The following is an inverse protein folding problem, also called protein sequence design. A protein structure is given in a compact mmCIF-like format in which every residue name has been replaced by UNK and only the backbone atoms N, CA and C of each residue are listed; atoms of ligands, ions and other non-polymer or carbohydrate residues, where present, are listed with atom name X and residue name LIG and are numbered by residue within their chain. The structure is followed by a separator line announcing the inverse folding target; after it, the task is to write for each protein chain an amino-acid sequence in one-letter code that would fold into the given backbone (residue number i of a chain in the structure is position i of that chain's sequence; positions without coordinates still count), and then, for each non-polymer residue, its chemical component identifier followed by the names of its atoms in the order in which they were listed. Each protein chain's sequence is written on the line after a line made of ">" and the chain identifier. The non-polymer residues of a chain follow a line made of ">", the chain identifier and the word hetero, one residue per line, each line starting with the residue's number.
data_IF_722622584348
#
_entry.id   IF_722622584348
#
_cell.length_a   1.000
_cell.length_b   1.000
_cell.length_c   1.000
_cell.angle_alpha   90.00
_cell.angle_beta   90.00
_cell.angle_gamma   90.00
#
_symmetry.space_group_name_H-M   'P 1'
#
loop_
_entity.id
_entity.type
_entity.pdbx_description
1 polymer ?
#
# COMPACT_ATOMS: atom_id res chain seq x y z
N UNK A 1 12.56 -10.07 1.68
CA UNK A 1 12.71 -9.50 2.44
C UNK A 1 12.54 -8.09 2.67
N UNK A 2 11.35 -7.45 3.59
CA UNK A 2 11.36 -5.78 3.79
C UNK A 2 12.26 -5.30 4.10
N UNK A 3 13.60 -5.32 3.83
CA UNK A 3 14.84 -4.90 4.27
C UNK A 3 14.65 -3.54 4.77
N UNK A 4 14.42 -2.78 6.26
CA UNK A 4 13.77 -1.68 6.39
C UNK A 4 14.63 -0.18 6.22
N UNK A 5 13.91 -0.01 4.39
CA UNK A 5 14.28 0.74 3.69
C UNK A 5 12.76 1.76 2.89
N UNK A 6 13.17 2.68 2.60
CA UNK A 6 11.76 3.43 1.98
C UNK A 6 10.79 4.05 3.58
N UNK A 7 10.03 3.95 3.17
CA UNK A 7 9.44 5.16 4.43
C UNK A 7 9.41 3.73 5.58
N UNK A 8 9.83 2.75 5.93
CA UNK A 8 10.35 1.73 6.99
C UNK A 8 11.32 2.26 7.90
N UNK A 9 12.59 2.50 7.23
CA UNK A 9 13.34 3.15 7.44
C UNK A 9 12.96 4.56 8.55
N UNK A 10 12.50 5.11 8.71
CA UNK A 10 12.58 6.31 9.40
C UNK A 10 11.24 6.37 10.26
N UNK A 11 10.41 5.65 9.90
CA UNK A 11 9.15 5.24 10.71
C UNK A 11 9.63 4.75 11.91
N UNK A 12 8.90 5.40 13.43
CA UNK A 12 8.81 4.56 14.67
C UNK A 12 7.64 3.74 14.63
N UNK A 13 6.11 4.26 14.13
CA UNK A 13 5.35 3.73 14.26
C UNK A 13 4.51 4.11 12.75
N UNK A 14 3.40 2.97 12.20
CA UNK A 14 2.66 3.29 11.36
C UNK A 14 1.47 2.76 11.91
N UNK A 15 0.31 3.78 11.17
CA UNK A 15 -1.05 3.18 11.17
C UNK A 15 -1.78 3.39 10.28
N UNK A 16 -1.91 1.90 9.73
CA UNK A 16 -2.94 2.21 8.09
C UNK A 16 -4.36 1.74 8.17
N UNK A 17 -4.75 2.58 7.28
CA UNK A 17 -6.43 2.68 7.60
C UNK A 17 -6.72 1.97 5.89
N UNK A 18 -7.09 1.21 5.51
CA UNK A 18 -7.38 0.46 4.38
C UNK A 18 -9.39 0.16 4.20
N UNK A 19 -9.60 1.04 2.93
CA UNK A 19 -10.83 0.45 2.55
C UNK A 19 -11.24 -0.10 1.38
N UNK A 20 -11.74 -1.11 1.41
CA UNK A 20 -12.25 -1.53 -0.37
C UNK A 20 -13.80 -1.34 -0.12
N UNK A 21 -13.87 -0.34 -1.47
CA UNK A 21 -15.40 -0.32 -1.75
C UNK A 21 -15.53 -0.94 -3.23
N UNK A 22 -16.87 -1.59 -3.32
CA UNK A 22 -17.55 -2.09 -4.24
C UNK A 22 -17.58 -0.99 -5.41
N UNK A 23 -16.99 -0.82 -6.39
CA UNK A 23 -17.39 -0.34 -7.91
C UNK A 23 -18.59 -0.41 -8.37
N UNK A 24 -19.72 0.35 -8.98
CA UNK A 24 -20.54 -0.14 -10.01
C UNK A 24 -20.50 -0.74 -11.03
N UNK A 25 -18.96 -1.10 -11.55
CA UNK A 25 -18.50 -2.05 -12.69
C UNK A 25 -18.31 -3.40 -12.44
N UNK A 26 -18.52 -4.08 -11.03
CA UNK A 26 -18.15 -5.23 -11.23
C UNK A 26 -16.26 -5.02 -10.45
N UNK A 27 -15.72 -3.68 -10.44
CA UNK A 27 -14.58 -3.81 -9.56
C UNK A 27 -14.29 -3.74 -8.38
N UNK A 28 -13.47 -3.23 -8.07
CA UNK A 28 -13.37 -2.09 -6.35
C UNK A 28 -12.86 -0.95 -6.64
N UNK A 29 -12.94 0.09 -5.24
CA UNK A 29 -11.96 1.23 -5.21
C UNK A 29 -11.48 1.01 -3.60
N UNK A 30 -10.09 0.79 -3.93
CA UNK A 30 -9.23 0.60 -2.96
C UNK A 30 -8.57 1.99 -2.62
N UNK A 31 -9.11 1.87 -1.19
CA UNK A 31 -8.46 3.47 -0.46
C UNK A 31 -7.45 2.84 0.76
N UNK A 32 -6.34 3.75 0.62
CA UNK A 32 -5.25 3.45 1.52
C UNK A 32 -4.70 4.66 1.86
N UNK A 33 -4.89 5.46 3.09
CA UNK A 33 -4.52 5.91 4.67
C UNK A 33 -3.21 5.36 4.86
N UNK A 34 -2.27 6.41 5.37
CA UNK A 34 -1.37 6.05 6.24
C UNK A 34 -0.98 7.02 6.56
N UNK A 35 -0.60 6.95 8.13
CA UNK A 35 0.13 8.00 9.35
C UNK A 35 1.29 7.44 9.83
N UNK A 36 2.12 8.03 9.22
CA UNK A 36 3.65 7.57 9.89
C UNK A 36 4.11 8.56 10.97
N UNK A 37 4.62 8.09 11.88
CA UNK A 37 5.38 8.61 13.50
C UNK A 37 6.90 8.06 12.51
N UNK A 38 7.28 9.46 12.47
CA UNK A 38 8.52 8.92 12.30
C UNK A 38 9.61 9.49 13.58
N UNK A 39 10.88 8.33 13.62
CA UNK A 39 11.72 8.44 14.99
C UNK A 39 12.24 10.10 14.89
N UNK A 40 12.88 9.85 16.44
CA UNK A 40 13.49 11.47 16.75
C UNK A 40 14.85 11.58 15.87
N UNK A 41 14.62 12.69 15.74
CA UNK A 41 15.95 13.28 14.24
C UNK A 41 15.40 12.79 13.15
N UNK A 42 14.83 12.15 12.43
CA UNK A 42 14.52 11.46 11.11
C UNK A 42 13.35 12.64 10.23
N UNK A 43 13.33 12.27 9.60
CA UNK A 43 12.54 13.16 8.40
C UNK A 43 11.72 12.43 7.34
N UNK A 44 10.35 12.59 7.34
CA UNK A 44 9.84 11.63 6.06
C UNK A 44 10.16 12.82 4.51
N UNK A 45 10.77 12.35 3.58
CA UNK A 45 10.84 12.81 2.41
C UNK A 45 9.84 12.66 1.81
N UNK A 46 9.59 13.54 0.88
CA UNK A 46 8.88 13.24 -0.23
C UNK A 46 8.88 11.98 -1.11
N UNK A 47 10.42 11.69 -1.42
CA UNK A 47 10.67 10.36 -2.13
C UNK A 47 10.53 8.87 -1.08
N UNK A 48 10.23 9.14 0.02
CA UNK A 48 9.77 8.05 0.62
C UNK A 48 8.19 7.32 0.67
N UNK A 49 7.16 8.52 0.35
CA UNK A 49 5.85 8.44 0.10
C UNK A 49 5.95 7.92 -1.12
N UNK A 50 6.24 8.69 -1.94
CA UNK A 50 6.36 7.84 -3.43
C UNK A 50 6.85 6.57 -3.79
N UNK A 51 8.04 6.31 -3.12
CA UNK A 51 8.09 4.70 -3.13
C UNK A 51 7.22 3.82 -2.66
N UNK A 52 6.47 4.47 -1.25
CA UNK A 52 5.51 3.66 -0.73
C UNK A 52 4.39 3.88 -1.68
N UNK A 53 4.04 4.57 -2.13
CA UNK A 53 2.77 4.35 -3.52
C UNK A 53 3.10 3.50 -4.33
N UNK A 54 4.09 4.00 -5.05
CA UNK A 54 4.86 2.88 -6.34
C UNK A 54 4.80 1.45 -6.15
N UNK A 55 5.10 0.74 -4.74
CA UNK A 55 5.25 0.19 -4.31
C UNK A 55 3.55 -0.99 -3.56
N UNK A 56 3.25 0.22 -3.37
CA UNK A 56 1.75 -0.16 -3.00
C UNK A 56 0.77 -0.73 -4.20
N UNK A 57 1.02 0.43 -5.04
CA UNK A 57 0.54 0.16 -6.60
C UNK A 57 1.15 -0.96 -7.29
N UNK A 58 1.94 -1.48 -7.25
CA UNK A 58 2.43 -2.23 -7.90
C UNK A 58 2.04 -3.49 -7.41
N UNK A 59 1.91 -4.01 -5.77
CA UNK A 59 1.29 -5.33 -5.45
C UNK A 59 -0.27 -5.28 -5.61
N UNK A 60 -0.70 -4.45 -5.82
CA UNK A 60 -2.22 -4.23 -6.08
C UNK A 60 -2.54 -4.31 -7.69
N UNK A 61 -1.03 -4.37 -8.17
CA UNK A 61 -1.68 -4.55 -9.55
C UNK A 61 -1.74 -5.91 -10.12
N UNK A 62 -0.68 -6.57 -8.96
CA UNK A 62 -0.13 -8.35 -9.36
C UNK A 62 -1.16 -9.30 -8.72
N UNK A 63 -1.86 -8.55 -7.41
CA UNK A 63 -3.21 -9.38 -7.06
C UNK A 63 -4.11 -8.95 -7.92
N UNK A 64 -4.29 -8.00 -8.53
CA UNK A 64 -5.69 -7.48 -9.25
C UNK A 64 -5.69 -8.57 -10.86
N UNK A 65 -4.35 -8.91 -11.37
CA UNK A 65 -3.55 -9.77 -12.44
C UNK A 65 -4.39 -11.17 -12.17
N UNK A 66 -3.80 -11.58 -10.83
CA UNK A 66 -3.48 -12.96 -10.23
C UNK A 66 -5.26 -13.51 -10.47
N UNK A 67 -6.21 -12.99 -9.34
CA UNK A 67 -7.56 -12.65 -9.36
C UNK A 67 -8.14 -12.74 -10.59
N UNK A 68 -7.93 -11.51 -11.62
CA UNK A 68 -8.34 -11.77 -13.21
C UNK A 68 -8.08 -13.03 -13.74
N UNK A 69 -6.33 -13.96 -13.77
CA UNK A 69 -6.29 -15.08 -14.25
C UNK A 69 -7.18 -16.15 -13.52
N UNK A 70 -7.63 -16.28 -12.45
CA UNK A 70 -7.97 -17.05 -11.21
C UNK A 70 -9.46 -16.47 -11.01
N UNK A 71 -10.61 -16.80 -11.43
CA UNK A 71 -12.11 -16.37 -11.61
C UNK A 71 -12.86 -17.32 -10.51
N UNK A 72 -12.19 -18.26 -10.11
CA UNK A 72 -12.76 -19.59 -9.73
C UNK A 72 -12.24 -19.22 -7.87
N UNK A 73 -11.24 -18.51 -7.78
CA UNK A 73 -10.53 -18.76 -6.78
C UNK A 73 -11.17 -16.98 -5.66
N UNK A 74 -11.71 -17.50 -4.22
CA UNK A 74 -12.38 -16.26 -4.23
C UNK A 74 -14.39 -16.20 -4.38
N UNK A 75 -14.66 -17.09 -5.03
CA UNK A 75 -16.02 -17.08 -5.56
C UNK A 75 -16.93 -17.61 -4.75
#
# INVERSE_FOLDING_TARGET
>A
MYDGDGILAVAEKGVYDVKIEASGNGGCVYKFAAEVYVKDGEELKEEHVKDAEERGTGLYKVLEAYLVANPDLYA
#
